data_IF_941567013398
#
_entry.id   IF_941567013398
#
_cell.length_a   1.000
_cell.length_b   1.000
_cell.length_c   1.000
_cell.angle_alpha   90.00
_cell.angle_beta   90.00
_cell.angle_gamma   90.00
#
_symmetry.space_group_name_H-M   'P 1'
#
loop_
_entity.id
_entity.type
_entity.pdbx_description
1 polymer ?
#
# COMPACT_ATOMS: atom_id res chain seq x y z
N UNK A 1 19.07 -75.84 27.20
CA UNK A 1 18.08 -75.02 27.12
C UNK A 1 18.37 -73.60 27.35
N UNK A 2 18.58 -73.11 28.21
CA UNK A 2 18.65 -71.45 29.16
C UNK A 2 19.19 -70.65 28.46
N UNK A 3 20.55 -70.97 28.26
CA UNK A 3 21.77 -70.51 27.14
C UNK A 3 21.21 -70.24 25.89
N UNK A 4 20.80 -70.97 24.97
CA UNK A 4 19.71 -70.55 23.70
C UNK A 4 18.51 -69.47 23.97
N UNK A 5 17.37 -69.72 25.18
CA UNK A 5 16.94 -68.42 25.65
C UNK A 5 17.14 -67.25 25.86
N UNK A 6 18.35 -67.65 26.38
CA UNK A 6 19.21 -66.11 26.78
C UNK A 6 19.83 -65.07 25.58
N UNK A 7 20.30 -65.75 24.71
CA UNK A 7 21.40 -65.67 23.47
C UNK A 7 20.18 -65.24 22.81
N UNK A 8 18.84 -65.26 22.42
CA UNK A 8 17.66 -65.08 21.37
C UNK A 8 16.82 -63.60 22.06
N UNK A 9 17.05 -63.78 23.70
CA UNK A 9 16.77 -62.46 23.89
C UNK A 9 17.12 -61.25 24.44
N UNK A 10 18.85 -61.73 24.34
CA UNK A 10 20.10 -60.78 23.98
C UNK A 10 19.88 -60.03 22.12
N UNK A 11 19.61 -61.13 21.44
CA UNK A 11 19.69 -60.66 19.94
C UNK A 11 18.37 -59.89 20.00
N UNK A 12 17.00 -59.90 20.44
CA UNK A 12 16.08 -59.13 20.15
C UNK A 12 16.28 -57.89 20.85
N UNK A 13 16.37 -57.91 22.03
CA UNK A 13 16.79 -56.38 22.38
C UNK A 13 18.08 -55.86 21.88
N UNK A 14 18.91 -56.55 21.35
CA UNK A 14 20.23 -55.66 20.69
C UNK A 14 19.05 -55.17 19.51
N UNK A 15 18.33 -55.51 18.68
CA UNK A 15 17.76 -55.55 17.12
C UNK A 15 16.46 -54.19 17.56
N UNK A 16 16.29 -54.19 18.77
CA UNK A 16 15.10 -53.11 19.21
C UNK A 16 15.72 -51.60 19.84
N UNK A 17 17.25 -51.64 20.29
CA UNK A 17 17.90 -50.98 20.70
C UNK A 17 17.80 -50.23 18.96
N UNK A 18 18.69 -50.93 18.40
CA UNK A 18 19.40 -50.56 16.75
C UNK A 18 18.08 -49.87 16.45
N UNK A 19 17.13 -50.05 16.38
CA UNK A 19 15.47 -49.94 15.53
C UNK A 19 15.19 -48.46 16.02
N UNK A 20 15.90 -48.74 17.41
CA UNK A 20 15.10 -47.27 17.99
C UNK A 20 16.18 -46.37 18.02
N UNK A 21 17.26 -46.78 18.13
CA UNK A 21 18.56 -45.70 17.90
C UNK A 21 18.64 -45.25 16.33
N UNK A 22 18.17 -45.68 15.54
CA UNK A 22 17.76 -45.59 13.74
C UNK A 22 17.28 -44.73 13.70
N UNK A 23 15.59 -44.78 13.68
CA UNK A 23 14.48 -44.21 13.94
C UNK A 23 14.73 -42.35 14.50
N UNK A 24 15.82 -42.43 15.97
CA UNK A 24 16.16 -41.55 16.45
C UNK A 24 16.80 -40.29 15.70
N UNK A 25 18.15 -41.36 14.85
CA UNK A 25 18.77 -40.38 13.96
C UNK A 25 18.32 -39.86 13.13
N UNK A 26 17.23 -40.36 12.59
CA UNK A 26 16.35 -39.85 11.32
C UNK A 26 15.71 -38.82 11.77
N UNK A 27 14.83 -38.98 12.95
CA UNK A 27 14.40 -37.70 13.27
C UNK A 27 15.64 -36.70 14.30
N UNK A 28 16.46 -36.75 14.21
CA UNK A 28 17.18 -35.72 14.14
C UNK A 28 18.04 -35.08 13.43
N UNK A 29 18.30 -36.30 12.11
CA UNK A 29 18.71 -35.82 10.99
C UNK A 29 17.52 -34.62 9.99
N UNK A 30 16.37 -34.93 9.86
CA UNK A 30 15.39 -34.43 9.99
C UNK A 30 14.82 -32.97 10.18
N UNK A 31 15.22 -33.09 11.67
CA UNK A 31 15.15 -31.69 12.59
C UNK A 31 16.46 -30.88 12.49
N UNK A 32 17.33 -31.40 12.06
CA UNK A 32 18.29 -30.62 11.51
C UNK A 32 17.95 -29.64 10.30
N UNK A 33 18.13 -30.56 9.16
CA UNK A 33 17.42 -30.00 7.89
C UNK A 33 16.77 -29.18 7.89
N UNK A 34 15.32 -29.02 8.71
CA UNK A 34 14.54 -28.08 8.73
C UNK A 34 14.51 -26.81 9.71
N UNK A 35 15.51 -27.11 10.40
CA UNK A 35 16.40 -26.45 11.76
C UNK A 35 17.01 -24.98 10.60
N UNK A 36 17.96 -25.90 9.58
CA UNK A 36 18.85 -24.86 9.00
C UNK A 36 17.87 -24.39 7.51
N UNK A 37 17.04 -25.06 6.88
CA UNK A 37 15.84 -24.67 5.69
C UNK A 37 14.85 -23.32 6.94
N UNK A 38 14.55 -23.09 8.54
CA UNK A 38 13.93 -21.93 8.90
C UNK A 38 14.95 -21.20 8.63
N UNK A 39 16.03 -21.42 9.49
CA UNK A 39 17.55 -20.15 9.17
C UNK A 39 17.48 -19.38 7.95
N UNK A 40 17.43 -20.11 6.98
CA UNK A 40 17.37 -19.36 5.57
C UNK A 40 16.46 -19.06 5.50
N UNK A 41 15.10 -19.33 5.60
CA UNK A 41 13.70 -18.73 5.31
C UNK A 41 14.03 -16.98 5.95
N UNK A 42 14.02 -17.35 7.37
CA UNK A 42 14.05 -16.01 8.34
C UNK A 42 15.20 -15.33 7.94
N UNK A 43 16.30 -15.71 7.66
CA UNK A 43 17.26 -14.54 6.51
C UNK A 43 16.89 -13.77 5.79
N UNK A 44 16.24 -14.86 4.73
CA UNK A 44 15.02 -14.02 3.31
C UNK A 44 14.39 -13.24 3.69
N UNK A 45 13.40 -13.39 4.98
CA UNK A 45 12.12 -12.49 5.42
C UNK A 45 12.73 -11.46 6.46
N UNK A 46 14.08 -11.12 6.99
CA UNK A 46 14.23 -10.25 7.68
C UNK A 46 14.88 -9.53 6.80
N UNK A 47 15.79 -9.93 5.48
CA UNK A 47 16.06 -9.14 4.52
C UNK A 47 14.96 -8.50 3.59
N UNK A 48 13.75 -9.11 3.39
CA UNK A 48 13.34 -8.11 2.28
C UNK A 48 12.24 -7.37 3.24
N UNK A 49 11.88 -8.11 4.90
CA UNK A 49 10.96 -6.46 5.65
C UNK A 49 12.56 -5.17 5.41
N UNK A 50 13.71 -5.71 5.73
CA UNK A 50 14.95 -4.49 5.39
C UNK A 50 14.58 -3.54 4.28
N UNK A 51 14.40 -4.06 3.15
CA UNK A 51 14.51 -3.87 1.76
C UNK A 51 13.07 -3.22 1.81
N UNK A 52 11.97 -3.54 2.28
CA UNK A 52 10.51 -3.04 2.17
C UNK A 52 10.93 -1.58 3.05
N UNK A 53 11.28 -1.88 4.04
CA UNK A 53 11.03 -0.36 4.79
C UNK A 53 11.98 0.56 4.69
N UNK A 54 12.86 0.12 3.89
CA UNK A 54 13.72 1.28 2.74
C UNK A 54 12.90 1.98 1.89
N UNK A 55 12.49 1.04 0.73
CA UNK A 55 11.32 1.62 0.11
C UNK A 55 10.14 2.21 0.73
N UNK A 56 9.37 1.93 1.46
CA UNK A 56 8.58 2.64 2.38
C UNK A 56 9.28 4.22 2.64
N UNK A 57 10.55 4.52 3.22
CA UNK A 57 10.93 5.30 3.91
C UNK A 57 11.49 5.80 2.31
N UNK A 58 11.91 5.86 1.44
CA UNK A 58 12.23 6.75 -0.43
C UNK A 58 10.68 7.21 -0.41
N UNK A 59 9.54 6.04 -0.53
CA UNK A 59 8.24 6.76 -0.81
C UNK A 59 7.42 8.05 0.08
N UNK A 60 7.93 7.59 0.83
CA UNK A 60 7.53 8.77 2.35
C UNK A 60 8.56 10.14 1.90
N UNK A 61 9.30 10.21 1.68
CA UNK A 61 10.71 11.08 1.57
C UNK A 61 9.81 11.88 0.16
N UNK A 62 9.63 11.09 -0.93
CA UNK A 62 9.47 11.59 -1.85
C UNK A 62 7.95 11.83 -2.06
N UNK A 63 6.76 11.87 -0.98
CA UNK A 63 5.97 11.97 -0.87
C UNK A 63 5.72 13.04 0.27
N UNK A 64 6.87 13.48 0.79
CA UNK A 64 6.53 14.42 1.79
C UNK A 64 7.88 15.91 1.53
N UNK A 65 8.65 15.67 0.73
CA UNK A 65 10.09 16.55 0.34
C UNK A 65 9.97 17.07 -1.20
N UNK A 66 9.55 16.20 -2.02
CA UNK A 66 10.69 16.11 -3.32
C UNK A 66 9.27 17.40 -3.96
N UNK A 67 10.12 18.58 -4.49
CA UNK A 67 9.20 19.52 -5.06
C UNK A 67 7.78 19.96 -3.99
N UNK A 68 7.63 19.87 -2.31
CA UNK A 68 7.05 20.32 -1.85
C UNK A 68 6.25 19.32 -1.12
N UNK A 69 6.17 17.94 -1.71
CA UNK A 69 5.44 17.13 -1.49
C UNK A 69 3.90 17.11 -1.61
N UNK A 70 3.33 15.96 -1.97
CA UNK A 70 1.75 15.39 -1.94
C UNK A 70 0.92 16.27 -1.38
N UNK A 71 0.72 17.20 -0.43
CA UNK A 71 0.15 18.04 0.13
C UNK A 71 0.01 19.54 -0.27
N UNK A 72 1.49 19.59 -0.73
CA UNK A 72 1.15 21.50 -1.59
C UNK A 72 0.73 20.96 -2.85
N UNK A 73 1.19 19.66 -3.59
CA UNK A 73 0.55 19.44 -5.20
C UNK A 73 -1.33 19.66 -4.80
N UNK A 74 -1.97 19.02 -3.60
CA UNK A 74 -3.44 18.99 -3.84
C UNK A 74 -3.51 20.67 -3.41
N UNK A 75 -2.74 21.41 -2.82
CA UNK A 75 -3.44 23.02 -2.77
C UNK A 75 -3.01 23.61 -3.96
N UNK A 76 -1.98 23.08 -4.37
CA UNK A 76 -1.42 23.89 -5.89
C UNK A 76 -3.06 23.29 -6.78
N UNK A 77 -3.24 22.40 -7.21
CA UNK A 77 -4.56 21.87 -8.00
C UNK A 77 -5.51 22.36 -7.64
N UNK A 78 -6.00 22.45 -6.18
CA UNK A 78 -7.16 23.34 -5.94
C UNK A 78 -7.12 24.81 -6.39
N UNK A 79 -6.13 25.87 -5.87
CA UNK A 79 -5.66 27.03 -6.11
C UNK A 79 -5.88 26.87 -7.75
N UNK A 80 -5.18 26.14 -8.89
CA UNK A 80 -5.19 26.43 -10.01
C UNK A 80 -6.77 25.86 -10.30
N UNK A 81 -7.39 25.20 -9.94
CA UNK A 81 -9.31 24.99 -10.55
C UNK A 81 -9.60 26.36 -9.83
N UNK A 82 -9.15 26.55 -8.64
CA UNK A 82 -10.11 27.95 -8.50
C UNK A 82 -9.71 29.07 -8.98
N UNK A 83 -8.87 29.75 -9.23
CA UNK A 83 -8.25 30.48 -10.37
C UNK A 83 -9.05 30.48 -11.95
N UNK A 84 -8.25 29.11 -12.61
CA UNK A 84 -9.34 28.69 -13.52
C UNK A 84 -10.57 29.01 -13.67
N UNK A 85 -11.57 28.66 -12.69
CA UNK A 85 -12.87 29.31 -12.49
C UNK A 85 -13.11 30.73 -12.55
N UNK A 86 -12.30 31.69 -11.81
CA UNK A 86 -12.38 33.06 -11.48
C UNK A 86 -11.85 33.86 -12.36
N UNK A 87 -11.08 33.42 -13.17
CA UNK A 87 -10.09 34.30 -14.31
C UNK A 87 -10.85 33.86 -15.89
N UNK A 88 -10.98 32.86 -16.09
CA UNK A 88 -10.79 32.26 -17.71
C UNK A 88 -11.98 31.02 -17.41
N UNK A 89 -13.44 31.39 -16.75
CA UNK A 89 -14.45 30.01 -16.82
C UNK A 89 -14.84 29.91 -18.43
N UNK A 90 -15.01 30.17 -19.17
CA UNK A 90 -14.61 29.93 -20.50
C UNK A 90 -14.21 28.90 -21.00
N UNK A 91 -12.65 28.78 -20.91
CA UNK A 91 -11.50 27.87 -20.93
C UNK A 91 -12.48 26.56 -20.19
N UNK A 92 -12.80 26.21 -18.99
CA UNK A 92 -13.73 25.27 -18.47
C UNK A 92 -14.47 24.61 -19.33
N UNK A 93 -15.71 25.39 -19.95
CA UNK A 93 -16.62 24.99 -20.19
C UNK A 93 -16.57 24.74 -21.64
N UNK A 94 -15.38 24.98 -22.69
CA UNK A 94 -15.18 24.85 -23.77
C UNK A 94 -14.31 23.45 -23.94
N UNK A 95 -13.31 23.31 -22.65
CA UNK A 95 -12.33 22.37 -22.18
C UNK A 95 -13.10 21.13 -21.07
N UNK A 96 -14.36 20.76 -21.21
CA UNK A 96 -15.20 19.95 -19.87
C UNK A 96 -13.99 18.57 -20.00
N UNK A 97 -12.96 18.18 -20.63
CA UNK A 97 -11.83 17.26 -20.26
C UNK A 97 -10.50 17.67 -19.62
N UNK A 98 -10.40 19.21 -19.27
CA UNK A 98 -9.68 19.90 -18.10
C UNK A 98 -10.25 19.57 -17.09
N UNK A 99 -11.13 20.02 -16.83
CA UNK A 99 -11.92 20.07 -15.50
C UNK A 99 -12.05 18.25 -15.16
N UNK A 100 -12.42 17.15 -15.75
CA UNK A 100 -12.21 16.21 -15.63
C UNK A 100 -10.81 15.55 -14.81
N UNK A 101 -9.35 16.04 -15.84
CA UNK A 101 -8.24 15.57 -15.44
C UNK A 101 -7.51 16.52 -14.11
N UNK A 102 -8.54 17.85 -13.76
CA UNK A 102 -7.96 18.19 -12.55
C UNK A 102 -8.84 17.76 -11.39
N UNK A 103 -9.86 17.01 -11.43
CA UNK A 103 -10.81 16.33 -10.83
C UNK A 103 -9.72 15.31 -10.46
N UNK A 104 -9.63 14.43 -11.69
CA UNK A 104 -8.84 13.32 -11.46
C UNK A 104 -7.28 13.28 -10.80
N UNK A 105 -6.73 14.34 -10.92
CA UNK A 105 -4.93 15.04 -10.40
C UNK A 105 -5.62 15.17 -8.97
N UNK A 106 -7.33 15.87 -8.13
CA UNK A 106 -7.08 15.81 -6.98
C UNK A 106 -7.19 14.77 -6.51
N UNK A 107 -8.28 13.36 -6.71
CA UNK A 107 -8.60 12.44 -6.00
C UNK A 107 -6.98 11.82 -6.48
N UNK A 108 -5.95 11.62 -7.18
CA UNK A 108 -4.87 10.96 -7.26
C UNK A 108 -3.95 11.66 -5.98
N UNK A 109 -3.88 12.93 -5.84
CA UNK A 109 -3.37 12.90 -4.71
C UNK A 109 -3.96 12.72 -3.32
N UNK A 110 -5.10 13.12 -3.22
CA UNK A 110 -6.03 12.71 -1.81
C UNK A 110 -5.63 10.89 -1.45
N UNK A 111 -5.84 10.22 -2.47
CA UNK A 111 -5.43 8.91 -2.29
C UNK A 111 -3.90 8.02 -1.95
N UNK A 112 -2.77 8.99 -2.78
CA UNK A 112 -1.38 9.04 -2.21
C UNK A 112 -1.18 9.32 -0.99
N UNK A 113 -1.49 10.49 -0.38
CA UNK A 113 -1.93 11.11 0.65
C UNK A 113 -2.54 9.89 1.68
N UNK A 114 -3.93 9.52 1.39
CA UNK A 114 -4.01 8.21 2.23
C UNK A 114 -3.69 7.29 2.38
N UNK A 115 -2.66 7.07 1.82
CA UNK A 115 -1.66 5.48 2.20
C UNK A 115 -0.73 6.17 2.97
N UNK A 116 -0.02 7.65 2.85
CA UNK A 116 0.81 7.71 3.09
C UNK A 116 0.86 7.94 4.73
N UNK A 117 -0.25 8.58 4.93
CA UNK A 117 -0.73 8.64 6.35
C UNK A 117 -1.40 7.61 7.79
N UNK A 118 -0.61 6.29 7.02
CA UNK A 118 -1.34 5.21 8.09
C UNK A 118 0.17 4.84 9.10
N UNK A 119 0.69 5.61 8.48
CA UNK A 119 2.22 5.62 9.12
C UNK A 119 2.98 6.46 10.01
N UNK A 120 2.18 7.99 10.28
CA UNK A 120 2.74 8.81 10.59
C UNK A 120 1.75 9.59 11.90
N UNK A 121 3.03 9.67 12.76
CA UNK A 121 2.38 10.69 14.39
C UNK A 121 2.37 11.96 14.41
N UNK A 122 2.60 13.01 13.15
CA UNK A 122 3.18 14.20 12.85
C UNK A 122 1.92 15.42 12.48
N UNK A 123 0.80 14.51 12.01
CA UNK A 123 -0.47 15.13 11.62
C UNK A 123 -1.78 15.16 12.47
N UNK A 124 -2.36 16.13 12.60
CA UNK A 124 -3.69 16.52 13.38
C UNK A 124 -4.98 16.01 12.62
N UNK A 125 -5.88 15.13 12.48
CA UNK A 125 -7.48 14.83 11.54
C UNK A 125 -7.74 16.50 11.20
N UNK A 126 -7.92 17.40 12.04
CA UNK A 126 -8.12 18.81 11.66
C UNK A 126 -7.85 19.13 10.63
N UNK A 127 -6.36 18.97 10.17
CA UNK A 127 -5.58 19.34 8.74
C UNK A 127 -6.40 18.71 7.57
N UNK A 128 -6.42 17.46 7.42
CA UNK A 128 -7.18 16.65 6.51
C UNK A 128 -8.99 16.44 6.42
N UNK A 129 -9.44 17.24 7.51
CA UNK A 129 -10.64 17.33 7.68
C UNK A 129 -10.61 19.07 6.62
N UNK A 130 -10.17 19.79 7.24
CA UNK A 130 -9.73 21.21 6.36
C UNK A 130 -9.52 20.97 4.79
N UNK A 131 -8.82 20.39 4.34
CA UNK A 131 -8.40 19.74 2.78
C UNK A 131 -9.75 19.06 2.01
N UNK A 132 -10.38 17.69 2.79
CA UNK A 132 -11.07 16.94 2.59
C UNK A 132 -12.76 17.64 2.14
N UNK A 133 -12.89 19.15 3.08
CA UNK A 133 -13.94 19.63 3.40
C UNK A 133 -13.83 21.14 2.88
N UNK A 134 -12.81 21.52 2.43
CA UNK A 134 -12.75 22.42 0.99
C UNK A 134 -13.72 23.29 0.51
N UNK A 135 -13.83 24.32 0.83
CA UNK A 135 -14.62 25.05 -0.04
C UNK A 135 -14.79 25.10 -1.60
N UNK A 136 -13.24 24.52 -1.77
CA UNK A 136 -12.68 25.08 -2.77
C UNK A 136 -13.43 23.39 -4.21
N UNK A 137 -13.08 22.45 -3.02
CA UNK A 137 -13.65 21.19 -3.14
C UNK A 137 -15.27 21.52 -4.43
N UNK A 138 -15.99 22.23 -3.59
CA UNK A 138 -17.33 22.74 -4.14
C UNK A 138 -16.95 23.59 -5.68
N UNK A 139 -15.67 23.69 -6.22
CA UNK A 139 -15.49 24.30 -7.16
C UNK A 139 -15.76 23.62 -8.56
N UNK A 140 -15.77 22.15 -8.38
CA UNK A 140 -15.52 20.97 -9.48
C UNK A 140 -17.56 20.86 -9.53
N UNK A 141 -18.08 20.96 -8.22
CA UNK A 141 -19.56 20.42 -8.06
C UNK A 141 -20.28 22.06 -9.27
N UNK A 142 -19.90 23.26 -8.79
CA UNK A 142 -20.39 23.84 -9.49
C UNK A 142 -19.68 24.59 -10.80
N UNK A 143 -18.73 24.24 -11.35
CA UNK A 143 -18.49 24.25 -12.80
C UNK A 143 -19.03 23.08 -13.90
N UNK A 144 -19.41 21.94 -12.88
CA UNK A 144 -20.42 20.40 -13.77
C UNK A 144 -21.86 21.68 -13.53
N UNK A 145 -21.69 21.81 -12.73
CA UNK A 145 -23.81 22.66 -13.00
C UNK A 145 -23.31 23.49 -13.85
N UNK A 146 -22.53 24.45 -14.20
CA UNK A 146 -22.40 25.82 -15.20
C UNK A 146 -22.10 24.86 -16.68
N UNK A 147 -21.79 24.24 -16.62
CA UNK A 147 -21.39 23.45 -17.93
C UNK A 147 -22.81 22.97 -18.87
N UNK A 148 -23.50 21.96 -17.52
CA UNK A 148 -24.64 21.10 -17.91
C UNK A 148 -25.82 22.73 -18.28
N UNK A 149 -25.11 23.71 -17.56
CA UNK A 149 -26.36 24.70 -18.02
C UNK A 149 -26.01 25.33 -19.33
N UNK A 150 -24.49 25.63 -19.53
CA UNK A 150 -24.20 26.09 -20.86
C UNK A 150 -24.79 25.09 -22.56
N UNK A 151 -24.48 23.59 -22.02
CA UNK A 151 -24.92 22.83 -22.94
C UNK A 151 -26.30 22.81 -23.38
N UNK A 152 -27.26 23.00 -22.19
CA UNK A 152 -28.65 23.53 -22.36
C UNK A 152 -29.09 24.42 -22.93
N UNK A 153 -28.73 25.58 -22.82
CA UNK A 153 -28.43 27.32 -23.77
C UNK A 153 -28.34 26.77 -25.08
N UNK A 154 -26.75 26.03 -25.60
CA UNK A 154 -26.63 25.97 -26.40
C UNK A 154 -27.73 24.69 -27.48
N UNK A 155 -28.33 23.93 -26.75
CA UNK A 155 -29.27 23.19 -27.56
C UNK A 155 -30.58 23.55 -27.72
N UNK A 156 -30.58 24.73 -26.67
CA UNK A 156 -31.89 25.65 -27.01
C UNK A 156 -32.51 26.19 -27.96
N UNK A 157 -31.24 26.72 -28.73
CA UNK A 157 -30.39 27.61 -29.56
C UNK A 157 -30.60 26.94 -30.94
N UNK A 158 -30.55 25.88 -31.40
CA UNK A 158 -30.43 25.33 -32.45
C UNK A 158 -31.78 24.76 -32.47
N UNK A 159 -32.88 24.87 -31.72
CA UNK A 159 -34.29 24.19 -32.30
C UNK A 159 -35.23 25.68 -32.51
#
# INVERSE_FOLDING_TARGET
MISFALNNIFFVCTLVLLAVVFVQFHKCKRARVDAQSYRTLNKVLMSNQKSLQLKLLELHRAIENDAGGVKRRIVENLQLTSTLQKQEPELLINHPELIQSLEANQLFFEALYDVAWVDSDNWNCDQIFKVRNSSDRRVFFNIRKQIVQAQKLAGAATH
#
